data_IF_137455813109
#
_entry.id   IF_137455813109
#
_cell.length_a   1.000
_cell.length_b   1.000
_cell.length_c   1.000
_cell.angle_alpha   90.00
_cell.angle_beta   90.00
_cell.angle_gamma   90.00
#
_symmetry.space_group_name_H-M   'P 1'
#
loop_
_entity.id
_entity.type
_entity.pdbx_description
1 polymer ?
#
# COMPACT_ATOMS: atom_id res chain seq x y z
N UNK A 1 -6.53 -0.19 1.28
CA UNK A 1 -5.78 1.29 1.68
C UNK A 1 -6.55 1.84 2.12
N UNK A 2 -5.95 3.01 3.54
CA UNK A 2 -6.67 3.84 3.59
C UNK A 2 -5.86 5.24 3.79
N UNK A 3 -6.46 6.25 3.23
CA UNK A 3 -5.65 7.52 3.02
C UNK A 3 -6.03 8.69 4.04
N UNK A 4 -5.68 8.71 5.21
CA UNK A 4 -6.04 10.04 6.23
C UNK A 4 -5.56 11.30 5.92
N UNK A 5 -6.09 12.75 5.99
CA UNK A 5 -5.43 13.62 5.85
C UNK A 5 -4.85 14.52 7.27
N UNK A 6 -3.68 14.79 7.76
CA UNK A 6 -3.60 15.09 9.09
C UNK A 6 -3.76 16.73 8.78
N UNK A 7 -3.73 17.78 9.83
CA UNK A 7 -3.88 19.21 9.86
C UNK A 7 -2.22 19.91 9.40
N UNK A 8 -1.52 18.91 9.57
CA UNK A 8 -0.23 19.45 9.26
C UNK A 8 0.19 19.42 7.64
N UNK A 9 -0.47 19.06 6.64
CA UNK A 9 -0.84 18.85 5.52
C UNK A 9 -0.07 17.22 4.97
N UNK A 10 0.31 16.68 5.90
CA UNK A 10 0.71 15.13 5.36
C UNK A 10 -0.46 14.72 5.14
N UNK A 11 -0.53 13.33 4.40
CA UNK A 11 -0.96 12.18 4.87
C UNK A 11 -0.67 11.17 5.37
N UNK A 12 -1.06 10.14 6.10
CA UNK A 12 -0.87 8.68 6.35
C UNK A 12 -1.47 7.59 5.72
N UNK A 13 -0.68 6.69 5.12
CA UNK A 13 -0.83 5.65 3.92
C UNK A 13 -1.04 4.00 4.81
N UNK A 14 -2.32 4.04 5.38
CA UNK A 14 -2.21 2.30 5.64
C UNK A 14 -2.58 1.34 4.54
N UNK A 15 -1.61 0.58 4.50
CA UNK A 15 -2.73 -1.00 3.15
C UNK A 15 -2.18 -2.05 4.19
N UNK A 16 -3.14 -3.00 2.97
CA UNK A 16 -2.79 -4.66 3.98
C UNK A 16 -2.07 -5.13 2.89
N UNK A 17 -1.83 -5.80 2.41
CA UNK A 17 -1.39 -6.68 1.52
C UNK A 17 -1.54 -8.39 1.67
N UNK A 18 -1.96 -9.17 0.40
CA UNK A 18 -2.55 -10.61 1.15
C UNK A 18 -1.73 -11.76 -0.50
N UNK A 19 -0.91 -12.53 -0.09
CA UNK A 19 -0.89 -13.34 -1.33
C UNK A 19 -1.03 -14.84 -0.94
N UNK A 20 -1.78 -15.50 -1.86
CA UNK A 20 -2.19 -15.00 -3.08
C UNK A 20 -3.76 -14.51 -2.96
N UNK A 21 -3.99 -14.52 -1.60
CA UNK A 21 -5.83 -13.73 -1.44
C UNK A 21 -5.32 -13.49 0.30
N UNK A 22 -6.54 -12.62 0.41
CA UNK A 22 -6.67 -12.81 2.03
C UNK A 22 -7.42 -14.21 2.29
N UNK A 23 -8.02 -14.63 1.79
CA UNK A 23 -8.73 -16.02 1.86
C UNK A 23 -8.79 -17.44 0.76
N UNK A 24 -7.23 -17.74 1.11
CA UNK A 24 -6.75 -18.73 0.03
C UNK A 24 -7.73 -19.71 0.73
N UNK A 25 -7.70 -21.22 -0.23
CA UNK A 25 -7.75 -22.04 -0.39
C UNK A 25 -6.86 -22.68 0.76
N UNK A 26 -7.29 -23.25 1.52
CA UNK A 26 -6.30 -24.00 2.51
C UNK A 26 -5.94 -25.41 2.16
N UNK A 27 -6.17 -26.32 1.01
CA UNK A 27 -5.75 -26.81 0.30
C UNK A 27 -4.76 -26.87 -0.27
N UNK A 28 -4.60 -25.43 -1.36
CA UNK A 28 -3.32 -24.96 -2.39
C UNK A 28 -3.15 -24.30 -1.08
N UNK A 29 -3.08 -23.63 -0.15
CA UNK A 29 -2.23 -22.42 0.81
C UNK A 29 -2.41 -23.14 2.32
N UNK A 30 -1.56 -24.11 2.94
CA UNK A 30 -2.01 -25.05 3.75
C UNK A 30 -1.49 -23.94 5.15
N UNK A 31 -0.21 -22.75 4.90
CA UNK A 31 -0.04 -22.36 5.85
C UNK A 31 -0.52 -20.85 6.12
N UNK A 32 -1.88 -20.71 5.60
CA UNK A 32 -2.55 -19.38 5.33
C UNK A 32 -1.91 -18.51 4.48
N UNK A 33 -2.63 -17.45 3.87
CA UNK A 33 -1.69 -16.61 3.14
C UNK A 33 -0.67 -16.06 3.87
N UNK A 34 0.33 -15.48 2.57
CA UNK A 34 1.48 -14.50 2.98
C UNK A 34 0.50 -13.09 3.50
N UNK A 35 0.78 -12.26 4.40
CA UNK A 35 0.63 -10.69 5.21
C UNK A 35 1.76 -10.14 4.70
N UNK A 36 1.39 -8.54 4.60
CA UNK A 36 2.29 -7.40 4.87
C UNK A 36 0.99 -6.63 4.95
N UNK A 37 1.45 -5.23 5.70
CA UNK A 37 1.41 -3.99 6.48
C UNK A 37 2.39 -3.06 6.07
N UNK A 38 1.96 -1.83 5.32
CA UNK A 38 2.31 -0.63 5.70
C UNK A 38 1.82 0.35 5.97
N UNK A 39 2.50 1.51 7.09
CA UNK A 39 1.91 2.35 7.95
C UNK A 39 2.63 3.66 8.06
N UNK A 40 2.61 4.25 6.33
CA UNK A 40 3.77 5.75 6.09
C UNK A 40 3.26 6.65 6.24
N UNK A 41 3.85 7.65 6.28
CA UNK A 41 3.14 9.19 6.45
C UNK A 41 4.20 9.73 5.31
N UNK A 42 3.47 11.20 4.53
CA UNK A 42 4.21 11.83 3.53
C UNK A 42 3.83 12.90 3.46
N UNK A 43 3.96 13.86 2.70
CA UNK A 43 3.73 15.39 2.59
C UNK A 43 3.37 15.00 0.52
N UNK A 44 2.33 15.53 0.47
CA UNK A 44 2.29 15.60 -0.97
C UNK A 44 2.40 16.41 -1.82
N UNK A 45 3.25 16.22 -2.98
CA UNK A 45 3.81 17.20 -3.71
C UNK A 45 2.68 17.04 -5.20
N UNK A 46 2.13 17.94 -5.35
CA UNK A 46 0.98 18.36 -6.31
C UNK A 46 0.04 17.12 -6.15
N UNK A 47 0.19 16.41 -7.35
CA UNK A 47 -0.75 15.28 -7.57
C UNK A 47 0.25 13.48 -7.18
N UNK A 48 1.19 13.96 -6.59
CA UNK A 48 2.35 12.75 -6.46
C UNK A 48 2.41 12.83 -4.37
N UNK A 49 2.81 11.64 -4.28
CA UNK A 49 3.11 11.42 -2.68
C UNK A 49 4.12 10.48 -2.78
N UNK A 50 5.05 10.29 -1.87
CA UNK A 50 5.77 9.04 -1.44
C UNK A 50 5.81 8.89 -0.11
N UNK A 51 5.59 7.61 0.14
CA UNK A 51 5.71 7.28 1.90
C UNK A 51 6.86 6.46 1.65
N UNK A 52 7.10 6.10 3.04
CA UNK A 52 8.40 5.46 3.36
C UNK A 52 8.24 4.85 4.56
N UNK A 53 8.96 3.63 5.20
CA UNK A 53 9.01 2.91 6.44
C UNK A 53 10.52 2.42 6.24
N UNK A 54 11.13 3.03 6.68
CA UNK A 54 12.93 1.96 6.55
C UNK A 54 13.55 2.11 5.20
N UNK A 55 13.38 0.59 4.09
CA UNK A 55 13.87 0.24 3.09
C UNK A 55 12.36 0.18 2.30
N UNK A 56 10.85 -0.06 2.58
CA UNK A 56 10.01 0.09 2.31
C UNK A 56 9.77 1.52 1.43
N UNK A 57 9.30 1.63 0.34
CA UNK A 57 8.93 3.18 -0.02
C UNK A 57 8.09 2.83 -1.00
N UNK A 58 6.58 3.56 -1.06
CA UNK A 58 4.93 3.63 -1.84
C UNK A 58 5.66 5.09 -2.45
N UNK A 59 4.77 4.89 -3.87
CA UNK A 59 4.57 5.90 -4.32
C UNK A 59 3.19 5.55 -4.60
N UNK A 60 2.46 7.01 -4.18
CA UNK A 60 0.88 7.26 -5.16
C UNK A 60 1.14 8.33 -5.91
N UNK A 61 0.30 7.80 -6.73
CA UNK A 61 0.09 9.16 -7.68
C UNK A 61 -1.65 9.12 -8.06
N UNK A 62 -2.19 10.29 -8.27
CA UNK A 62 -3.44 10.84 -8.00
C UNK A 62 -3.39 11.05 -9.35
N UNK A 63 -4.65 10.99 -10.45
CA UNK A 63 -4.87 10.49 -11.59
C UNK A 63 -6.10 10.90 -12.06
N UNK A 64 -7.20 12.00 -12.22
CA UNK A 64 -8.42 12.06 -12.02
C UNK A 64 -8.93 11.49 -10.72
N UNK A 65 -9.95 10.74 -10.48
CA UNK A 65 -10.37 9.76 -9.22
C UNK A 65 -9.88 8.62 -9.05
N UNK A 66 -8.75 8.26 -9.48
CA UNK A 66 -7.77 7.68 -9.66
C UNK A 66 -6.43 7.20 -9.39
N UNK A 67 -6.39 6.21 -8.20
CA UNK A 67 -5.01 6.35 -7.84
C UNK A 67 -4.11 5.23 -7.82
N UNK A 68 -3.13 5.25 -8.64
CA UNK A 68 -2.18 4.10 -8.50
C UNK A 68 -0.90 4.10 -7.10
N UNK A 69 -0.70 2.91 -6.79
CA UNK A 69 0.09 2.98 -5.38
C UNK A 69 1.57 1.89 -6.23
N UNK A 70 2.23 2.12 -6.39
CA UNK A 70 3.54 1.00 -6.76
C UNK A 70 4.68 1.15 -5.72
N UNK A 71 5.08 -0.28 -4.95
CA UNK A 71 6.32 0.05 -4.16
C UNK A 71 7.61 -0.39 -4.83
N UNK A 72 8.62 -0.10 -3.96
CA UNK A 72 10.09 -0.57 -4.49
C UNK A 72 10.49 -1.90 -4.50
N UNK A 73 9.30 -2.78 -3.77
CA UNK A 73 9.47 -4.60 -3.64
C UNK A 73 10.13 -5.12 -2.18
N UNK A 74 10.08 -3.80 -1.49
CA UNK A 74 10.71 -3.46 0.23
C UNK A 74 10.05 -3.48 0.93
N UNK A 75 8.59 -3.93 0.53
CA UNK A 75 7.70 -3.41 1.31
C UNK A 75 7.24 -4.38 2.12
N UNK A 76 7.19 -5.82 1.34
CA UNK A 76 6.44 -6.73 2.19
C UNK A 76 7.24 -7.89 1.67
N UNK A 77 7.47 -8.14 3.26
CA UNK A 77 8.10 -9.35 3.90
C UNK A 77 7.09 -10.50 3.68
N UNK A 78 7.48 -11.81 3.44
CA UNK A 78 6.93 -12.93 3.00
C UNK A 78 6.11 -12.64 1.50
N UNK A 79 6.72 -12.17 0.49
CA UNK A 79 6.68 -11.66 -1.16
C UNK A 79 5.30 -11.34 -1.15
N UNK A 80 5.16 -10.22 -0.46
CA UNK A 80 4.14 -9.38 -1.14
C UNK A 80 4.50 -7.39 -1.16
N UNK A 81 3.75 -7.29 -2.41
CA UNK A 81 4.23 -6.16 -2.66
C UNK A 81 3.03 -5.44 -3.25
N UNK A 82 2.66 -3.91 -2.51
CA UNK A 82 1.90 -2.89 -2.36
C UNK A 82 1.45 -2.16 -3.44
N UNK A 83 1.47 -2.96 -4.42
CA UNK A 83 1.00 -2.56 -6.24
C UNK A 83 -0.16 -2.02 -6.22
N UNK A 84 -1.02 -1.19 -7.45
CA UNK A 84 -2.30 -1.59 -7.11
C UNK A 84 -3.39 -0.13 -7.89
N UNK A 85 -4.39 -0.33 -8.29
CA UNK A 85 -5.11 0.75 -8.91
C UNK A 85 -6.39 1.15 -7.93
N UNK A 86 -6.55 2.02 -7.07
CA UNK A 86 -7.40 2.68 -6.69
C UNK A 86 -8.54 3.25 -7.16
N UNK A 87 -9.64 3.75 -6.42
CA UNK A 87 -11.23 3.97 -6.97
C UNK A 87 -11.15 5.38 -5.62
N UNK A 88 -11.43 6.33 -5.99
CA UNK A 88 -12.13 7.08 -4.30
C UNK A 88 -13.28 6.76 -4.87
N UNK A 89 -14.13 6.39 -3.26
CA UNK A 89 -15.43 6.05 -3.15
C UNK A 89 -16.13 7.40 -2.93
#
# INVERSE_FOLDING_TARGET
AAIDHQPDGSITVNGDAYWPSAFPDPEQTPGGPHTGSVTARGYPEGNRVEVNEDTCKVRLQLLGDMLLADDNLECGGMNVSFGGVYRKK
#
